data_IF_311774543776
#
_entry.id   IF_311774543776
#
_cell.length_a   1.000
_cell.length_b   1.000
_cell.length_c   1.000
_cell.angle_alpha   90.00
_cell.angle_beta   90.00
_cell.angle_gamma   90.00
#
_symmetry.space_group_name_H-M   'P 1'
#
loop_
_entity.id
_entity.type
_entity.pdbx_description
1 polymer ?
#
# COMPACT_ATOMS: atom_id res chain seq x y z
N UNK A 1 -18.19 18.36 16.58
CA UNK A 1 -18.48 18.10 15.29
C UNK A 1 -18.15 16.92 14.95
N UNK A 2 -19.62 16.43 13.88
CA UNK A 2 -19.02 15.56 13.42
C UNK A 2 -18.28 15.43 12.29
N UNK A 3 -17.01 14.69 12.26
CA UNK A 3 -16.33 14.29 11.18
C UNK A 3 -16.48 13.03 10.47
N UNK A 4 -16.65 13.08 9.05
CA UNK A 4 -16.47 12.33 7.74
C UNK A 4 -15.20 12.33 7.72
N UNK A 5 -14.21 10.97 7.28
CA UNK A 5 -13.25 11.09 6.63
C UNK A 5 -13.13 10.21 5.54
N UNK A 6 -12.50 10.10 4.22
CA UNK A 6 -12.38 9.82 3.13
C UNK A 6 -11.36 9.51 2.75
N UNK A 7 -10.47 8.21 3.06
CA UNK A 7 -9.02 8.30 2.91
C UNK A 7 -9.12 7.21 1.62
N UNK A 8 -8.15 7.56 0.56
CA UNK A 8 -7.76 6.73 -1.01
C UNK A 8 -6.77 6.68 -0.96
N UNK A 9 -6.23 5.48 -1.62
CA UNK A 9 -4.55 5.37 -1.97
C UNK A 9 -4.30 4.23 -1.10
N UNK A 10 -3.00 4.72 -0.31
CA UNK A 10 -2.12 3.31 -0.21
C UNK A 10 -2.13 3.02 1.07
N UNK A 11 -1.71 1.78 1.75
CA UNK A 11 -1.42 2.21 3.35
C UNK A 11 -0.97 2.67 3.73
N UNK A 12 0.37 3.64 3.24
CA UNK A 12 0.79 5.01 3.78
C UNK A 12 -0.14 6.08 4.67
N UNK A 13 -0.69 6.45 3.29
CA UNK A 13 -1.90 7.10 3.29
C UNK A 13 -2.50 7.29 4.30
N UNK A 14 -3.11 5.79 4.40
CA UNK A 14 -4.46 5.16 5.06
C UNK A 14 -3.88 5.55 7.04
N UNK A 15 -2.39 5.23 7.16
CA UNK A 15 -2.07 5.33 8.31
C UNK A 15 -2.20 6.87 8.66
N UNK A 16 -1.34 7.40 8.02
CA UNK A 16 -1.35 9.34 8.10
C UNK A 16 -2.89 9.94 8.96
N UNK A 17 -4.00 9.16 7.38
CA UNK A 17 -5.53 9.07 8.23
C UNK A 17 -5.98 8.81 9.90
N UNK A 18 -5.20 7.97 9.97
CA UNK A 18 -5.29 6.83 11.34
C UNK A 18 -5.00 8.07 12.03
N UNK A 19 -4.03 8.75 12.42
CA UNK A 19 -2.93 9.38 13.41
C UNK A 19 -3.84 10.84 13.03
N UNK A 20 -4.10 11.54 12.24
CA UNK A 20 -4.94 12.61 12.33
C UNK A 20 -6.28 12.74 12.74
N UNK A 21 -7.03 11.31 12.71
CA UNK A 21 -8.39 11.06 12.41
C UNK A 21 -8.16 11.19 14.24
N UNK A 22 -7.05 10.06 14.78
CA UNK A 22 -6.65 10.21 16.79
C UNK A 22 -6.46 11.76 16.98
N UNK A 23 -6.00 12.62 16.23
CA UNK A 23 -6.02 13.92 16.81
C UNK A 23 -7.27 14.29 17.10
N UNK A 24 -8.15 14.03 16.02
CA UNK A 24 -9.13 14.90 15.39
C UNK A 24 -10.08 14.60 17.19
N UNK A 25 -10.10 13.54 17.21
CA UNK A 25 -11.29 12.81 18.80
C UNK A 25 -10.45 13.38 19.66
N UNK A 26 -9.29 13.59 19.80
CA UNK A 26 -8.77 14.12 21.36
C UNK A 26 -9.62 15.43 21.24
N UNK A 27 -9.09 16.10 20.21
CA UNK A 27 -9.62 17.74 19.73
C UNK A 27 -11.57 17.96 20.24
N UNK A 28 -11.39 16.81 20.92
CA UNK A 28 -13.74 17.03 20.63
C UNK A 28 -14.11 16.56 19.64
N UNK A 29 -13.90 16.36 18.29
CA UNK A 29 -14.82 15.92 17.56
C UNK A 29 -14.95 14.36 17.44
N UNK A 30 -16.31 14.16 16.83
CA UNK A 30 -17.05 12.53 16.31
C UNK A 30 -16.71 12.48 15.15
N UNK A 31 -16.13 11.07 15.01
CA UNK A 31 -16.63 10.57 13.67
C UNK A 31 -17.53 10.13 13.50
N UNK A 32 -17.96 10.26 11.91
CA UNK A 32 -19.18 9.25 11.11
C UNK A 32 -18.63 8.52 10.06
N UNK A 33 -19.81 7.52 9.62
CA UNK A 33 -19.61 6.89 8.21
C UNK A 33 -20.12 7.62 7.37
N UNK A 34 -21.13 8.18 7.44
CA UNK A 34 -21.78 8.66 6.48
C UNK A 34 -21.42 9.99 6.29
N UNK A 35 -21.02 10.64 5.36
CA UNK A 35 -20.70 11.75 4.67
C UNK A 35 -21.63 12.99 4.73
N UNK A 36 -22.83 12.31 4.70
CA UNK A 36 -24.02 13.22 4.62
C UNK A 36 -24.79 13.24 5.95
N UNK A 37 -24.36 12.89 7.30
CA UNK A 37 -24.02 13.45 8.37
C UNK A 37 -23.20 14.31 9.01
N UNK A 38 -22.32 14.69 8.02
CA UNK A 38 -20.75 15.16 9.37
C UNK A 38 -21.12 16.42 8.55
N UNK A 39 -20.72 17.53 9.67
CA UNK A 39 -20.49 18.73 9.98
C UNK A 39 -18.97 19.16 8.59
N UNK A 40 -18.15 17.81 8.78
CA UNK A 40 -17.01 18.28 8.11
C UNK A 40 -16.53 16.86 7.85
N UNK A 41 -15.97 17.35 6.14
CA UNK A 41 -15.85 15.63 5.59
C UNK A 41 -14.10 16.09 4.64
N UNK A 42 -13.40 15.78 5.61
CA UNK A 42 -12.16 15.56 5.00
C UNK A 42 -11.43 13.79 4.17
N UNK A 43 -11.00 14.80 2.91
CA UNK A 43 -10.33 14.12 1.86
C UNK A 43 -8.99 13.63 1.97
N UNK A 44 -8.54 12.67 2.94
CA UNK A 44 -7.45 12.27 2.24
C UNK A 44 -6.88 11.42 0.90
N UNK A 45 -6.48 12.60 0.04
CA UNK A 45 -6.46 12.16 -1.23
C UNK A 45 -5.02 11.73 -1.64
N UNK A 46 -5.01 10.53 -2.75
CA UNK A 46 -3.91 10.32 -3.59
C UNK A 46 -3.51 10.98 -4.79
N UNK A 47 -2.32 11.23 -5.28
CA UNK A 47 -2.23 11.92 -6.02
C UNK A 47 -0.27 11.10 -6.87
N UNK A 48 -0.50 10.07 -6.69
CA UNK A 48 0.70 9.11 -7.42
C UNK A 48 0.57 9.05 -8.94
N UNK A 49 -0.37 8.58 -9.44
CA UNK A 49 -0.71 8.48 -11.07
C UNK A 49 -2.00 8.74 -11.17
N UNK A 50 -2.40 9.00 -12.62
CA UNK A 50 -3.42 9.25 -13.31
C UNK A 50 -4.84 9.23 -12.93
N UNK A 51 -4.91 7.87 -12.49
CA UNK A 51 -5.93 7.07 -12.14
C UNK A 51 -6.56 7.58 -10.61
N UNK A 52 -5.57 7.36 -9.51
CA UNK A 52 -5.93 8.00 -8.44
C UNK A 52 -5.81 9.41 -8.50
N UNK A 53 -5.65 10.02 -9.04
CA UNK A 53 -5.35 11.81 -9.32
C UNK A 53 -7.56 11.73 -9.47
N UNK A 54 -7.91 11.22 -10.77
CA UNK A 54 -8.81 11.16 -10.92
C UNK A 54 -9.76 10.91 -9.92
N UNK A 55 -9.74 9.45 -9.56
CA UNK A 55 -10.90 9.22 -8.18
C UNK A 55 -10.52 9.97 -6.66
N UNK A 56 -9.56 10.91 -6.94
CA UNK A 56 -9.13 11.71 -5.84
C UNK A 56 -10.15 13.31 -6.45
N UNK A 57 -9.96 13.49 -7.14
CA UNK A 57 -11.44 14.99 -7.94
C UNK A 57 -12.71 14.18 -7.58
N UNK A 58 -12.69 13.32 -8.18
CA UNK A 58 -14.36 12.74 -8.10
C UNK A 58 -14.84 12.57 -6.37
N UNK A 59 -14.13 12.07 -5.74
CA UNK A 59 -14.27 11.90 -4.15
C UNK A 59 -14.65 13.26 -3.80
N UNK A 60 -13.34 14.47 -4.23
CA UNK A 60 -13.95 16.01 -3.75
C UNK A 60 -15.17 16.53 -4.07
N UNK A 61 -14.94 16.45 -5.49
CA UNK A 61 -16.35 17.09 -6.15
C UNK A 61 -17.75 16.46 -5.39
N UNK A 62 -17.92 14.93 -5.36
CA UNK A 62 -18.63 14.51 -4.39
C UNK A 62 -19.20 14.95 -3.44
N UNK A 63 -18.20 15.50 -1.91
CA UNK A 63 -18.29 15.94 -1.20
C UNK A 63 -18.90 17.12 -1.20
N UNK A 64 -18.23 17.83 -2.06
CA UNK A 64 -18.96 19.80 -2.69
C UNK A 64 -20.31 19.25 -2.71
N UNK A 65 -20.68 18.55 -3.32
CA UNK A 65 -22.04 18.48 -3.66
C UNK A 65 -23.04 17.91 -2.26
N UNK A 66 -22.98 17.65 -1.27
CA UNK A 66 -23.29 17.86 0.09
C UNK A 66 -23.65 18.58 0.71
N UNK A 67 -22.68 20.01 0.67
CA UNK A 67 -23.08 21.43 0.52
C UNK A 67 -24.57 21.92 -0.12
N UNK A 68 -25.16 21.28 -1.15
CA UNK A 68 -26.30 21.53 -1.57
C UNK A 68 -27.63 21.48 -0.65
N UNK A 69 -27.52 20.40 -0.17
CA UNK A 69 -27.95 19.66 1.27
C UNK A 69 -28.20 20.59 2.44
N UNK A 70 -26.72 20.94 2.90
CA UNK A 70 -25.93 21.27 4.02
C UNK A 70 -25.45 22.49 3.75
N UNK A 71 -25.46 23.78 3.66
CA UNK A 71 -24.71 25.20 3.31
C UNK A 71 -23.83 25.49 3.99
N UNK A 72 -23.73 24.83 5.54
CA UNK A 72 -22.87 25.10 6.45
C UNK A 72 -21.69 24.11 6.75
N UNK A 73 -21.51 22.70 5.49
CA UNK A 73 -20.84 21.46 5.44
C UNK A 73 -19.27 22.05 5.16
N UNK A 74 -18.10 21.92 5.61
CA UNK A 74 -17.34 21.94 5.75
C UNK A 74 -16.36 20.61 4.67
N UNK A 75 -15.27 21.67 3.68
CA UNK A 75 -14.72 19.95 2.75
C UNK A 75 -13.18 20.66 3.09
N UNK A 76 -12.60 19.87 3.03
CA UNK A 76 -10.68 19.97 3.56
C UNK A 76 -10.12 18.73 2.79
N UNK A 77 -9.46 19.01 2.11
CA UNK A 77 -8.49 18.16 1.11
C UNK A 77 -7.11 17.84 1.89
N UNK A 78 -6.49 17.04 1.92
CA UNK A 78 -5.16 16.87 2.13
C UNK A 78 -4.46 15.60 1.44
N UNK A 79 -3.40 15.04 2.03
CA UNK A 79 -3.13 13.90 1.34
C UNK A 79 -1.61 14.27 0.20
N UNK A 80 -1.34 12.92 -0.50
CA UNK A 80 -0.72 13.50 -1.65
C UNK A 80 -1.04 14.56 -2.80
N UNK A 81 -2.07 14.08 -3.18
CA UNK A 81 -3.01 15.16 -4.36
C UNK A 81 -2.85 16.97 -3.85
N UNK A 82 -3.13 17.23 -2.67
CA UNK A 82 -3.39 18.39 -1.81
C UNK A 82 -1.96 18.93 -1.84
N UNK A 83 -1.27 18.12 -1.34
CA UNK A 83 0.42 18.32 -1.74
C UNK A 83 1.39 18.76 -3.00
N UNK A 84 0.88 17.96 -3.54
CA UNK A 84 0.88 17.86 -5.49
C UNK A 84 0.41 19.37 -6.22
N UNK A 85 -0.87 20.06 -5.64
CA UNK A 85 -1.20 20.78 -6.95
C UNK A 85 -1.82 21.69 -5.80
N UNK A 86 -1.71 21.67 -4.73
CA UNK A 86 -1.43 22.79 -3.44
C UNK A 86 -2.79 24.02 -4.22
N UNK A 87 -2.49 24.94 -4.45
CA UNK A 87 -3.14 26.24 -4.90
C UNK A 87 -4.37 26.00 -6.17
N UNK A 88 -3.66 25.13 -6.76
CA UNK A 88 -4.66 24.81 -8.35
C UNK A 88 -5.60 24.21 -7.66
N UNK A 89 -5.63 23.28 -6.67
CA UNK A 89 -7.17 22.84 -5.96
C UNK A 89 -8.68 23.61 -5.59
N UNK A 90 -7.96 24.50 -4.82
CA UNK A 90 -8.86 25.67 -4.56
C UNK A 90 -9.23 26.69 -5.89
N UNK A 91 -8.14 27.00 -6.28
CA UNK A 91 -9.08 27.77 -7.97
C UNK A 91 -9.90 27.12 -8.89
N UNK A 92 -9.51 25.99 -9.14
CA UNK A 92 -10.59 25.02 -9.77
C UNK A 92 -11.70 24.34 -9.38
N UNK A 93 -11.47 24.57 -7.87
CA UNK A 93 -12.68 24.20 -6.94
C UNK A 93 -12.84 24.80 -5.87
N UNK A 94 -13.58 26.03 -6.08
CA UNK A 94 -13.65 26.69 -5.11
C UNK A 94 -14.57 26.51 -4.11
N UNK A 95 -15.97 25.64 -4.26
CA UNK A 95 -16.08 25.06 -2.44
C UNK A 95 -15.44 24.16 -1.81
N UNK A 96 -14.28 24.04 -1.73
CA UNK A 96 -13.06 23.46 -1.02
C UNK A 96 -12.84 24.56 0.01
N UNK A 97 -12.85 24.28 1.31
CA UNK A 97 -13.02 25.32 2.47
C UNK A 97 -11.43 25.17 3.12
N UNK A 98 -10.65 23.97 2.91
CA UNK A 98 -8.95 23.93 3.09
C UNK A 98 -8.58 22.88 2.43
N UNK A 99 -7.12 23.53 1.81
CA UNK A 99 -6.17 22.28 1.25
C UNK A 99 -5.23 22.62 1.99
N UNK A 100 -4.61 21.14 2.77
CA UNK A 100 -3.77 21.11 3.65
C UNK A 100 -2.79 20.53 2.96
N UNK A 101 -1.19 20.47 2.94
CA UNK A 101 -0.28 19.71 2.52
C UNK A 101 0.19 18.39 3.69
N UNK A 102 0.91 17.44 3.26
CA UNK A 102 1.40 16.52 3.69
C UNK A 102 2.16 16.66 5.64
N UNK A 103 2.87 17.63 5.31
CA UNK A 103 3.60 18.32 6.58
C UNK A 103 2.64 19.22 7.25
N UNK A 104 1.41 19.39 6.89
CA UNK A 104 0.42 20.25 8.20
C UNK A 104 -0.53 19.40 8.67
N UNK A 105 -0.25 18.37 8.25
CA UNK A 105 -1.31 17.32 9.14
C UNK A 105 -1.65 17.01 10.44
N UNK A 106 -0.63 17.19 10.97
CA UNK A 106 -0.53 17.42 12.15
C UNK A 106 -1.65 18.73 12.94
N UNK A 107 -1.27 19.89 12.13
CA UNK A 107 -2.57 20.89 12.20
C UNK A 107 -3.82 20.79 12.28
N UNK A 108 -4.41 19.86 11.55
CA UNK A 108 -5.73 19.83 11.38
C UNK A 108 -6.81 19.83 12.32
N UNK A 109 -6.80 19.63 13.84
CA UNK A 109 -7.43 20.10 14.34
C UNK A 109 -7.64 22.24 14.39
N UNK A 110 -6.39 22.57 14.79
CA UNK A 110 -6.28 23.97 14.22
C UNK A 110 -6.71 24.39 13.07
N UNK A 111 -6.83 23.86 11.90
CA UNK A 111 -7.76 24.32 10.37
C UNK A 111 -9.10 24.09 10.54
N UNK A 112 -9.33 22.94 11.36
CA UNK A 112 -11.00 22.70 11.58
C UNK A 112 -11.08 23.63 12.15
N UNK A 113 -10.90 24.38 13.41
CA UNK A 113 -11.32 25.47 14.30
C UNK A 113 -11.28 26.84 13.19
N UNK A 114 -10.30 26.97 11.94
CA UNK A 114 -10.44 28.14 11.74
C UNK A 114 -11.49 27.98 10.41
N UNK A 115 -11.25 26.94 9.68
CA UNK A 115 -12.91 26.87 8.95
C UNK A 115 -13.78 27.04 9.31
N UNK A 116 -14.24 26.20 10.25
CA UNK A 116 -15.82 26.77 11.07
C UNK A 116 -15.47 28.28 11.83
N UNK A 117 -14.51 28.82 11.78
CA UNK A 117 -14.78 30.21 12.65
C UNK A 117 -15.65 31.32 11.76
N UNK A 118 -16.75 32.10 12.21
CA UNK A 118 -17.93 32.73 11.62
C UNK A 118 -17.11 33.70 10.46
N UNK A 119 -17.41 33.63 9.43
CA UNK A 119 -16.77 34.84 8.04
C UNK A 119 -15.54 34.03 7.57
N UNK A 120 -15.26 32.49 8.09
CA UNK A 120 -13.58 32.42 7.53
C UNK A 120 -13.77 32.42 5.80
N UNK A 121 -12.51 33.09 5.42
CA UNK A 121 -12.00 32.43 4.31
C UNK A 121 -11.44 31.15 4.12
N UNK A 122 -11.65 30.70 2.64
CA UNK A 122 -10.64 29.55 2.27
C UNK A 122 -9.22 29.68 3.16
N UNK A 123 -8.48 27.82 3.49
CA UNK A 123 -7.35 27.92 3.91
C UNK A 123 -6.51 27.32 3.61
N UNK A 124 -5.16 27.70 3.51
CA UNK A 124 -4.11 27.22 2.76
C UNK A 124 -3.73 26.65 3.91
N UNK A 125 -2.29 25.29 3.93
CA UNK A 125 -1.81 25.17 4.89
C UNK A 125 -0.46 23.81 4.28
N UNK A 126 0.65 24.83 3.87
CA UNK A 126 1.81 23.84 3.37
C UNK A 126 2.96 23.82 4.59
N UNK A 127 3.17 23.28 5.62
CA UNK A 127 4.73 23.12 5.98
C UNK A 127 5.12 22.14 5.30
N UNK A 128 6.48 21.91 6.11
CA UNK A 128 8.41 21.49 5.04
C UNK A 128 7.58 19.90 5.33
N UNK A 129 7.52 19.35 4.74
CA UNK A 129 7.58 17.45 4.31
C UNK A 129 8.13 16.92 5.32
N UNK A 130 9.33 17.14 6.05
CA UNK A 130 9.92 17.01 6.98
C UNK A 130 9.29 16.96 8.84
N UNK A 131 8.74 18.11 7.88
CA UNK A 131 7.27 18.01 9.42
C UNK A 131 6.10 16.99 9.72
N UNK A 132 6.06 16.08 8.66
CA UNK A 132 4.76 15.34 8.54
C UNK A 132 5.66 14.00 9.57
N UNK A 133 4.37 13.47 10.46
CA UNK A 133 4.35 12.86 11.64
C UNK A 133 4.56 11.58 10.90
N UNK A 134 5.65 10.38 11.36
CA UNK A 134 6.30 9.34 11.16
C UNK A 134 5.31 8.09 11.65
N UNK A 135 4.80 8.44 12.94
CA UNK A 135 3.43 7.51 13.32
C UNK A 135 3.06 8.34 14.51
N UNK A 136 2.69 7.78 15.70
CA UNK A 136 2.11 8.22 17.06
C UNK A 136 0.95 7.40 17.35
N UNK A 137 0.81 8.00 18.24
CA UNK A 137 -1.83 7.82 18.29
C UNK A 137 -2.04 7.90 17.35
N UNK A 138 -2.67 6.62 17.21
CA UNK A 138 -4.12 6.45 15.62
C UNK A 138 -5.23 5.80 16.56
N UNK A 139 -6.38 6.03 15.06
CA UNK A 139 -6.84 5.22 15.57
C UNK A 139 -6.38 3.54 14.51
N UNK A 140 -7.34 2.70 14.56
CA UNK A 140 -7.14 1.85 13.44
C UNK A 140 -8.30 1.21 12.64
N UNK A 141 -8.13 2.18 11.39
CA UNK A 141 -9.42 1.57 10.73
C UNK A 141 -9.03 0.56 9.98
N UNK A 142 -8.24 -0.04 9.97
CA UNK A 142 -8.47 -1.26 9.25
C UNK A 142 -9.28 -2.56 9.83
N UNK A 143 -10.14 -3.68 9.37
CA UNK A 143 -9.96 -4.75 10.48
C UNK A 143 -9.17 -5.16 11.61
N UNK A 144 -9.76 -5.51 12.82
CA UNK A 144 -9.05 -5.50 14.41
C UNK A 144 -7.84 -6.44 13.83
N UNK A 145 -7.96 -7.56 13.19
CA UNK A 145 -6.99 -8.80 13.16
C UNK A 145 -5.94 -8.25 12.09
N UNK A 146 -5.80 -7.20 11.02
CA UNK A 146 -4.39 -6.75 10.84
C UNK A 146 -4.13 -5.09 11.18
N UNK A 147 -3.16 -4.79 10.76
CA UNK A 147 -2.48 -3.24 10.33
C UNK A 147 -1.41 -3.01 9.95
N UNK A 148 -1.08 -2.01 9.34
CA UNK A 148 0.19 -1.32 8.65
C UNK A 148 0.95 -0.86 9.61
N UNK A 149 1.73 -0.92 9.76
CA UNK A 149 3.07 -0.44 10.19
C UNK A 149 3.72 0.08 9.58
N UNK A 150 3.82 2.00 9.57
CA UNK A 150 4.67 2.44 8.76
C UNK A 150 5.85 2.80 9.28
N UNK A 151 6.84 2.20 8.85
CA UNK A 151 8.12 2.29 9.64
C UNK A 151 9.24 3.57 9.11
N UNK A 152 8.81 4.05 7.97
CA UNK A 152 9.55 5.46 7.23
C UNK A 152 8.85 6.08 6.72
N UNK A 153 9.20 6.77 5.84
CA UNK A 153 8.48 8.33 4.99
C UNK A 153 9.41 8.88 3.90
N UNK A 154 8.89 8.73 2.59
CA UNK A 154 9.98 8.99 1.88
C UNK A 154 10.74 8.26 0.86
N UNK A 155 11.84 8.40 -0.09
CA UNK A 155 12.13 7.79 -0.72
C UNK A 155 13.62 8.58 -1.62
N UNK A 156 14.39 8.02 -1.44
CA UNK A 156 16.18 8.04 -2.08
C UNK A 156 16.69 7.60 -3.30
N UNK A 157 15.45 6.51 -3.59
CA UNK A 157 16.12 5.96 -5.01
C UNK A 157 16.19 6.36 -6.34
N UNK A 158 15.28 7.56 -6.49
CA UNK A 158 15.30 8.33 -7.71
C UNK A 158 15.02 7.87 -8.80
N UNK A 159 13.86 6.96 -9.12
CA UNK A 159 13.21 6.58 -10.27
C UNK A 159 12.44 7.78 -10.86
N UNK A 160 12.61 7.63 -11.94
CA UNK A 160 12.74 8.69 -13.03
C UNK A 160 10.79 8.56 -13.50
N UNK A 161 10.46 7.66 -13.22
CA UNK A 161 9.25 7.58 -13.06
C UNK A 161 7.96 8.02 -12.19
N UNK A 162 9.02 8.41 -10.72
CA UNK A 162 8.36 8.40 -9.63
C UNK A 162 8.72 9.90 -9.22
N UNK A 163 7.01 10.21 -8.59
CA UNK A 163 6.61 11.49 -8.21
C UNK A 163 7.07 11.36 -6.37
N UNK A 164 7.30 10.16 -5.26
CA UNK A 164 6.89 10.26 -4.49
C UNK A 164 8.33 11.20 -3.74
N UNK A 165 9.38 11.25 -4.52
CA UNK A 165 10.38 12.57 -4.00
C UNK A 165 9.57 13.89 -3.88
N UNK A 166 8.94 13.87 -4.70
CA UNK A 166 8.19 15.18 -5.28
C UNK A 166 6.56 15.67 -3.75
N UNK A 167 6.27 14.29 -3.91
CA UNK A 167 5.34 14.72 -2.53
C UNK A 167 5.51 13.88 -1.23
N UNK A 168 6.27 12.94 -0.94
CA UNK A 168 6.79 12.51 0.09
C UNK A 168 8.50 12.93 1.14
N UNK A 169 8.90 13.98 0.16
CA UNK A 169 10.27 13.82 0.06
C UNK A 169 11.66 13.00 0.70
N UNK A 170 12.52 13.07 0.78
CA UNK A 170 13.46 12.11 0.83
C UNK A 170 13.67 11.03 2.04
N UNK A 171 14.02 10.36 2.27
CA UNK A 171 14.02 9.02 3.38
C UNK A 171 14.16 9.62 4.50
N UNK A 172 13.51 9.54 5.68
CA UNK A 172 12.86 9.18 6.95
C UNK A 172 12.48 8.24 7.86
N UNK A 173 13.19 7.23 8.03
CA UNK A 173 13.38 6.43 8.86
C UNK A 173 12.77 6.61 10.57
N UNK A 174 12.06 5.94 10.67
CA UNK A 174 11.08 5.95 12.50
C UNK A 174 12.40 5.14 13.32
N UNK A 175 12.60 5.65 14.95
CA UNK A 175 13.32 5.19 15.41
C UNK A 175 12.53 3.43 15.76
N UNK A 176 13.58 2.80 15.88
CA UNK A 176 13.07 1.01 16.45
C UNK A 176 12.32 1.07 17.11
N UNK A 177 12.44 1.70 18.87
CA UNK A 177 11.73 1.44 19.71
C UNK A 177 10.45 2.15 19.62
N UNK A 178 10.66 3.22 18.42
CA UNK A 178 9.14 3.36 18.38
C UNK A 178 7.60 2.74 17.45
N UNK A 179 8.49 2.12 16.63
CA UNK A 179 8.05 0.98 15.54
C UNK A 179 7.27 -0.29 17.07
N UNK A 180 8.55 -0.35 17.43
CA UNK A 180 8.01 -1.81 18.49
C UNK A 180 7.24 -1.08 19.27
N UNK A 181 6.96 -0.17 19.75
CA UNK A 181 5.87 0.15 21.12
C UNK A 181 4.19 0.65 19.98
N UNK A 182 4.63 0.97 19.08
CA UNK A 182 3.36 0.59 18.44
C UNK A 182 2.25 -0.58 17.84
N UNK A 183 4.07 -1.38 17.40
CA UNK A 183 2.71 -2.98 16.79
C UNK A 183 2.85 -3.49 18.41
N UNK A 184 4.06 -3.59 19.44
CA UNK A 184 2.88 -4.15 21.17
C UNK A 184 1.46 -3.21 21.18
N UNK A 185 1.42 -2.21 21.13
CA UNK A 185 0.00 -1.38 21.29
C UNK A 185 -1.12 -1.98 20.35
N UNK A 186 -0.31 -2.28 19.11
CA UNK A 186 -1.64 -3.04 17.65
C UNK A 186 -1.77 -4.22 18.43
N UNK A 187 -0.90 -4.87 19.16
CA UNK A 187 -0.80 -6.64 18.85
C UNK A 187 -2.12 -6.13 20.49
N UNK A 188 -1.80 -5.30 21.82
CA UNK A 188 -2.78 -4.80 22.56
C UNK A 188 -4.36 -4.74 22.09
N UNK A 189 -4.50 -4.52 20.94
CA UNK A 189 -5.46 -3.73 20.37
C UNK A 189 -6.22 -5.49 19.38
N UNK A 190 -5.93 -6.51 19.48
CA UNK A 190 -6.11 -7.63 19.13
C UNK A 190 -5.85 -7.63 17.45
N UNK A 191 -4.76 -6.98 17.21
CA UNK A 191 -3.97 -7.07 15.89
C UNK A 191 -3.21 -8.64 16.00
N UNK A 192 -2.82 -9.06 14.88
CA UNK A 192 -2.58 -10.59 14.78
C UNK A 192 -1.60 -10.55 13.50
N UNK A 193 -1.97 -9.83 12.41
CA UNK A 193 -0.79 -9.54 11.04
C UNK A 193 -0.32 -8.34 11.07
N UNK A 194 0.83 -7.85 11.30
CA UNK A 194 1.48 -6.56 10.82
C UNK A 194 2.07 -6.56 9.75
N UNK A 195 1.92 -5.88 9.02
CA UNK A 195 2.07 -5.25 7.37
C UNK A 195 2.76 -4.02 7.54
N UNK A 196 4.44 -4.43 7.49
CA UNK A 196 5.32 -3.31 7.19
C UNK A 196 5.15 -2.63 6.43
N UNK A 197 5.36 -1.42 6.32
CA UNK A 197 5.23 -0.51 5.08
C UNK A 197 6.10 0.81 5.01
N UNK A 198 6.41 0.91 3.89
CA UNK A 198 7.56 2.22 3.75
C UNK A 198 7.11 2.45 2.05
N UNK A 199 7.85 3.50 1.80
CA UNK A 199 8.27 3.50 -0.17
C UNK A 199 9.35 2.06 -0.43
N UNK A 200 9.97 1.98 0.83
CA UNK A 200 11.20 1.28 0.68
C UNK A 200 11.53 0.44 1.83
N UNK A 201 10.98 -0.42 2.89
CA UNK A 201 11.33 -0.63 4.03
C UNK A 201 12.76 -1.58 3.78
N UNK A 202 13.54 -1.90 2.14
CA UNK A 202 14.82 -2.05 2.40
C UNK A 202 15.71 -0.98 2.68
N UNK A 203 15.42 0.03 2.51
CA UNK A 203 16.24 1.23 3.11
C UNK A 203 16.15 1.82 3.90
N UNK A 204 15.10 0.94 5.13
CA UNK A 204 14.88 1.51 6.80
C UNK A 204 16.67 1.80 7.41
N UNK A 205 16.70 2.55 7.60
CA UNK A 205 17.91 3.41 8.57
C UNK A 205 19.33 3.86 7.56
N UNK A 206 18.92 3.68 6.65
CA UNK A 206 20.37 4.29 6.06
C UNK A 206 20.38 5.83 5.68
N UNK A 207 19.00 6.63 6.13
CA UNK A 207 19.01 7.92 6.58
C UNK A 207 20.10 8.19 8.19
N UNK A 208 20.08 6.74 8.64
CA UNK A 208 21.23 7.08 10.07
C UNK A 208 22.51 6.36 9.72
N UNK A 209 23.04 6.31 8.14
CA UNK A 209 24.15 5.09 8.27
C UNK A 209 23.78 3.83 8.60
N UNK A 210 22.80 3.47 8.76
CA UNK A 210 22.61 2.30 9.12
C UNK A 210 22.07 1.03 7.93
N UNK A 211 22.67 1.09 6.76
CA UNK A 211 22.09 0.27 5.55
C UNK A 211 21.35 -0.91 6.63
N UNK A 212 20.62 -1.98 6.02
CA UNK A 212 19.90 -3.53 6.70
C UNK A 212 19.63 -3.75 8.18
N UNK A 213 19.05 -2.10 8.84
CA UNK A 213 18.51 -2.13 10.08
C UNK A 213 17.23 -2.22 9.77
N UNK A 214 16.36 -2.88 8.87
CA UNK A 214 15.34 -3.63 8.73
C UNK A 214 15.27 -5.50 9.36
N UNK A 215 16.39 -5.70 9.39
CA UNK A 215 16.61 -6.96 10.37
C UNK A 215 16.75 -7.30 11.64
N UNK A 216 17.08 -5.68 12.34
CA UNK A 216 16.85 -5.43 13.87
C UNK A 216 15.55 -5.13 13.99
N UNK A 217 14.92 -4.65 12.96
CA UNK A 217 13.26 -4.22 13.37
C UNK A 217 12.62 -5.45 13.01
N UNK A 218 13.24 -6.39 12.33
CA UNK A 218 11.94 -7.75 12.52
C UNK A 218 12.61 -8.73 13.83
N UNK A 219 13.72 -8.95 13.84
CA UNK A 219 13.97 -8.88 15.11
C UNK A 219 13.42 -8.80 16.67
N UNK A 220 13.22 -7.56 16.55
CA UNK A 220 12.65 -6.54 17.65
C UNK A 220 10.91 -7.34 17.59
N UNK A 221 9.99 -7.16 16.23
CA UNK A 221 8.92 -7.56 16.41
C UNK A 221 8.75 -9.43 16.71
N UNK A 222 9.25 -9.42 15.87
CA UNK A 222 9.28 -11.11 16.24
C UNK A 222 8.73 -11.76 17.71
N UNK A 223 9.57 -10.61 18.55
CA UNK A 223 9.35 -10.70 19.75
C UNK A 223 8.21 -10.48 20.47
N UNK A 224 7.25 -9.94 19.96
CA UNK A 224 5.34 -9.14 20.49
C UNK A 224 4.83 -10.19 20.43
N UNK A 225 4.44 -10.85 21.33
CA UNK A 225 3.60 -11.66 21.80
C UNK A 225 1.71 -11.10 21.47
N UNK A 226 1.00 -11.78 20.40
CA UNK A 226 -0.52 -11.86 20.14
C UNK A 226 0.19 -11.27 18.32
N UNK A 227 0.94 -11.01 17.88
CA UNK A 227 1.17 -11.10 16.88
C UNK A 227 1.76 -12.28 16.25
N UNK A 228 1.03 -12.95 15.01
CA UNK A 228 1.46 -14.36 14.62
C UNK A 228 2.16 -14.43 13.27
N UNK A 229 1.72 -13.22 12.51
CA UNK A 229 1.82 -12.89 11.15
C UNK A 229 2.69 -11.68 10.59
N UNK A 230 3.46 -11.12 9.87
CA UNK A 230 4.72 -9.88 10.15
C UNK A 230 5.07 -10.00 8.16
N UNK A 231 3.92 -9.42 7.75
CA UNK A 231 4.22 -9.04 6.23
C UNK A 231 5.46 -7.81 5.29
N UNK A 232 6.15 -7.68 4.60
CA UNK A 232 6.69 -6.97 4.13
C UNK A 232 6.44 -6.24 2.84
N UNK A 233 5.69 -5.07 2.39
CA UNK A 233 5.47 -4.61 1.31
C UNK A 233 6.49 -3.94 0.75
N UNK A 234 6.70 -3.37 -0.74
CA UNK A 234 7.43 -2.63 -1.39
C UNK A 234 9.39 -3.12 -1.49
N UNK A 235 9.47 -4.20 -1.09
CA UNK A 235 11.28 -4.34 -0.88
C UNK A 235 11.80 -3.78 -2.81
N UNK A 236 13.25 -3.34 -2.39
CA UNK A 236 13.65 -3.16 -3.69
C UNK A 236 14.67 -4.16 -4.04
N UNK A 237 14.98 -4.54 -5.09
CA UNK A 237 15.17 -6.07 -5.65
C UNK A 237 17.24 -5.72 -4.93
N UNK A 238 17.40 -4.31 -5.34
CA UNK A 238 18.80 -4.31 -5.33
C UNK A 238 19.76 -4.35 -3.82
N UNK A 239 18.71 -4.21 -2.83
CA UNK A 239 18.66 -4.12 -1.41
C UNK A 239 18.48 -6.03 -0.74
N UNK A 240 18.19 -7.04 -1.60
CA UNK A 240 18.00 -8.18 -1.04
C UNK A 240 19.02 -8.46 -0.40
N UNK A 241 19.75 -8.71 0.57
CA UNK A 241 20.94 -8.85 0.88
C UNK A 241 20.77 -10.53 1.46
N UNK A 242 21.87 -10.76 1.84
CA UNK A 242 21.88 -12.38 2.26
C UNK A 242 21.34 -12.05 3.81
N UNK A 243 21.86 -10.99 4.25
CA UNK A 243 21.06 -10.85 5.60
C UNK A 243 19.94 -11.05 5.65
N UNK A 244 19.04 -9.97 5.14
CA UNK A 244 17.92 -9.87 4.97
C UNK A 244 16.90 -10.76 4.66
N UNK A 245 17.41 -11.77 3.96
CA UNK A 245 16.99 -13.15 3.54
C UNK A 245 17.21 -14.03 4.77
N UNK A 246 18.18 -14.20 5.55
CA UNK A 246 18.33 -14.88 6.91
C UNK A 246 17.75 -14.06 7.97
N UNK A 247 17.15 -12.94 7.62
CA UNK A 247 16.09 -12.59 8.73
C UNK A 247 14.65 -12.42 8.27
N UNK A 248 14.30 -12.93 7.40
CA UNK A 248 13.35 -13.45 7.10
C UNK A 248 13.21 -14.99 7.37
N UNK A 249 14.30 -15.88 7.12
CA UNK A 249 14.48 -17.20 7.17
C UNK A 249 14.50 -17.38 9.21
N UNK A 250 15.24 -16.90 9.98
CA UNK A 250 14.99 -16.61 11.33
C UNK A 250 13.88 -16.61 11.99
N UNK A 251 13.39 -15.42 11.25
CA UNK A 251 11.81 -14.72 12.16
C UNK A 251 10.92 -15.55 11.68
N UNK A 252 9.96 -16.86 12.42
CA UNK A 252 9.23 -17.73 11.86
C UNK A 252 7.76 -16.88 12.11
N UNK A 253 7.47 -15.56 12.38
CA UNK A 253 6.03 -14.71 11.98
C UNK A 253 6.49 -13.89 11.06
N UNK A 254 7.68 -13.76 10.31
CA UNK A 254 7.83 -13.30 8.83
C UNK A 254 7.05 -14.15 7.93
N UNK A 255 5.93 -13.96 7.34
CA UNK A 255 5.51 -14.80 6.15
C UNK A 255 6.52 -15.04 5.01
N UNK A 256 6.13 -16.10 4.62
CA UNK A 256 7.32 -16.12 3.32
C UNK A 256 6.53 -15.66 1.97
N UNK A 257 6.92 -14.42 2.17
CA UNK A 257 6.24 -13.42 0.88
C UNK A 257 6.47 -12.10 1.08
N UNK A 258 7.27 -12.01 -0.10
CA UNK A 258 7.99 -10.57 -0.43
C UNK A 258 7.43 -9.61 -1.40
N UNK A 259 6.57 -8.54 -1.41
CA UNK A 259 6.30 -8.09 -2.84
C UNK A 259 7.87 -7.06 -2.98
N UNK A 260 8.21 -7.12 -4.21
CA UNK A 260 9.29 -6.81 -5.26
C UNK A 260 9.36 -6.22 -6.65
N UNK A 261 8.46 -4.64 -6.31
CA UNK A 261 8.67 -4.34 -7.64
C UNK A 261 9.63 -4.26 -8.44
N UNK A 262 9.96 -4.76 -9.76
CA UNK A 262 11.00 -4.79 -10.59
C UNK A 262 10.79 -4.12 -11.94
N UNK A 263 9.62 -3.91 -12.10
CA UNK A 263 9.13 -2.59 -12.89
C UNK A 263 9.61 -3.07 -13.75
N UNK A 264 10.68 -3.41 -14.32
CA UNK A 264 10.89 -4.19 -15.92
C UNK A 264 12.25 -5.37 -15.67
N UNK A 265 12.39 -5.88 -16.92
CA UNK A 265 13.60 -6.87 -16.88
C UNK A 265 14.58 -6.50 -17.83
N UNK A 266 14.73 -5.63 -18.87
CA UNK A 266 15.37 -5.33 -19.71
C UNK A 266 16.62 -4.15 -19.24
N UNK A 267 17.64 -4.47 -19.03
CA UNK A 267 18.92 -3.52 -18.81
C UNK A 267 18.92 -1.94 -19.01
N UNK A 268 18.50 -1.78 -20.47
CA UNK A 268 18.78 -0.30 -21.10
C UNK A 268 17.65 0.45 -20.31
N UNK A 269 16.40 -0.55 -20.29
CA UNK A 269 14.79 0.07 -19.71
C UNK A 269 15.03 0.39 -18.14
N UNK A 270 15.17 -0.37 -17.24
CA UNK A 270 15.85 -0.45 -16.14
C UNK A 270 16.81 1.01 -15.91
N UNK A 271 18.02 0.75 -16.93
CA UNK A 271 18.76 2.02 -16.90
C UNK A 271 18.25 3.32 -17.27
N UNK A 272 17.39 3.54 -18.07
CA UNK A 272 16.57 4.96 -18.27
C UNK A 272 15.47 5.49 -17.24
N UNK A 273 14.85 4.18 -16.28
CA UNK A 273 13.93 4.22 -15.29
C UNK A 273 14.79 4.71 -13.77
N UNK A 274 16.37 4.87 -14.39
CA UNK A 274 17.19 5.31 -13.21
C UNK A 274 17.13 4.08 -11.87
N UNK A 275 17.04 2.69 -12.25
CA UNK A 275 17.10 1.38 -11.62
C UNK A 275 18.80 1.00 -11.18
N UNK A 276 18.58 0.87 -9.77
CA UNK A 276 20.14 0.85 -9.82
C UNK A 276 20.87 -0.58 -10.24
N UNK A 277 19.66 -1.77 -10.16
CA UNK A 277 20.43 -2.74 -10.50
C UNK A 277 19.84 -3.28 -11.56
N UNK A 278 20.18 -4.10 -12.78
CA UNK A 278 19.59 -4.87 -13.89
C UNK A 278 19.11 -6.10 -13.69
N UNK A 279 18.55 -6.70 -14.99
CA UNK A 279 18.18 -8.14 -15.26
C UNK A 279 18.92 -9.09 -13.73
N UNK A 280 20.17 -9.10 -13.87
CA UNK A 280 21.09 -10.47 -13.41
C UNK A 280 20.68 -9.95 -11.86
N UNK A 281 20.96 -8.70 -10.97
CA UNK A 281 20.58 -8.26 -10.01
C UNK A 281 19.48 -9.30 -9.66
N UNK A 282 18.17 -8.97 -9.99
CA UNK A 282 16.27 -9.39 -9.71
C UNK A 282 16.29 -11.10 -10.39
N UNK A 283 17.10 -10.98 -11.40
CA UNK A 283 17.21 -12.90 -11.32
C UNK A 283 18.13 -13.60 -9.97
N UNK A 284 19.22 -12.92 -9.79
CA UNK A 284 19.95 -13.45 -8.40
C UNK A 284 19.26 -13.38 -6.88
N UNK A 285 18.42 -11.80 -6.80
CA UNK A 285 17.53 -11.96 -5.51
C UNK A 285 16.56 -12.90 -6.09
N UNK A 286 15.97 -13.32 -6.71
CA UNK A 286 14.42 -14.14 -7.01
C UNK A 286 15.30 -15.49 -6.41
N UNK A 287 16.78 -16.10 -7.27
CA UNK A 287 17.01 -17.48 -7.29
C UNK A 287 17.30 -17.39 -5.81
N UNK A 288 18.10 -16.55 -4.77
CA UNK A 288 18.41 -16.71 -3.38
C UNK A 288 16.75 -16.64 -2.48
N UNK A 289 16.45 -15.83 -2.67
CA UNK A 289 14.97 -16.35 -2.26
C UNK A 289 14.05 -17.03 -2.09
N UNK A 290 14.33 -17.61 -3.09
CA UNK A 290 13.78 -19.11 -3.37
C UNK A 290 14.54 -20.24 -2.99
N UNK A 291 15.70 -20.03 -3.44
CA UNK A 291 16.66 -20.98 -2.30
C UNK A 291 16.27 -21.35 -0.77
N UNK A 292 16.43 -19.83 -0.52
CA UNK A 292 16.59 -20.18 1.01
C UNK A 292 14.88 -20.31 1.89
N UNK A 293 14.06 -19.71 0.99
CA UNK A 293 12.31 -19.98 1.44
C UNK A 293 11.70 -20.41 -0.02
N UNK A 294 11.71 -21.73 0.00
CA UNK A 294 10.82 -22.54 -1.09
C UNK A 294 9.52 -22.34 -0.86
N UNK A 295 8.90 -21.86 -0.51
CA UNK A 295 7.04 -21.62 -0.01
C UNK A 295 7.21 -19.96 -0.32
N UNK A 296 8.11 -19.45 -0.99
CA UNK A 296 8.05 -18.02 -0.93
C UNK A 296 7.26 -17.34 -1.97
N UNK A 297 6.32 -16.70 -1.85
CA UNK A 297 5.42 -16.06 -2.15
C UNK A 297 6.23 -14.90 -2.81
N UNK A 298 6.02 -14.04 -4.40
CA UNK A 298 7.07 -13.73 -4.84
C UNK A 298 6.12 -12.76 -6.04
N UNK A 299 5.84 -11.66 -5.33
CA UNK A 299 4.63 -10.27 -6.13
C UNK A 299 5.63 -9.75 -6.60
N UNK A 300 5.13 -8.98 -7.48
CA UNK A 300 5.94 -8.06 -8.22
C UNK A 300 4.72 -7.00 -8.38
N UNK A 301 5.65 -6.00 -9.39
CA UNK A 301 4.81 -5.06 -10.24
C UNK A 301 5.68 -4.21 -11.47
N UNK A 302 5.44 -4.55 -12.54
CA UNK A 302 5.34 -3.77 -14.11
C UNK A 302 4.98 -2.82 -14.30
N UNK A 303 5.70 -2.06 -14.97
CA UNK A 303 5.42 -0.87 -15.79
C UNK A 303 6.04 -1.19 -17.47
N UNK A 304 4.87 -1.49 -18.54
CA UNK A 304 4.90 -1.35 -19.57
C UNK A 304 4.52 0.12 -20.01
N UNK A 305 5.12 0.12 -21.77
CA UNK A 305 5.33 1.53 -22.36
C UNK A 305 6.24 2.52 -21.73
N UNK A 306 7.62 1.98 -20.88
CA UNK A 306 8.12 3.28 -20.32
C UNK A 306 8.66 3.91 -21.87
N UNK A 307 9.09 5.56 -21.49
CA UNK A 307 9.47 6.02 -23.01
C UNK A 307 10.99 5.45 -23.56
N UNK A 308 10.69 5.09 -24.89
CA UNK A 308 11.46 4.70 -25.63
C UNK A 308 11.74 3.08 -25.17
N UNK A 309 11.16 2.26 -24.76
CA UNK A 309 10.48 0.60 -24.89
C UNK A 309 10.92 0.13 -26.05
N UNK A 310 11.20 -0.39 -26.77
CA UNK A 310 10.78 -0.99 -28.02
C UNK A 310 9.86 -2.61 -27.60
N UNK A 311 9.70 -2.91 -29.12
CA UNK A 311 9.01 -4.06 -29.06
C UNK A 311 9.71 -5.31 -29.04
N UNK A 312 11.23 -5.10 -28.99
CA UNK A 312 12.05 -6.29 -28.98
C UNK A 312 12.14 -6.77 -27.32
N UNK A 313 12.01 -5.12 -26.42
CA UNK A 313 12.20 -5.14 -25.20
C UNK A 313 10.41 -5.60 -24.12
N UNK A 314 9.94 -5.13 -25.03
CA UNK A 314 8.92 -5.69 -24.24
C UNK A 314 8.36 -6.86 -24.53
N UNK A 315 8.54 -7.69 -25.88
CA UNK A 315 9.25 -8.96 -26.38
C UNK A 315 9.13 -10.22 -25.04
N UNK A 316 10.90 -9.40 -24.79
CA UNK A 316 11.28 -9.53 -23.84
C UNK A 316 10.61 -9.94 -21.96
N UNK A 317 10.12 -8.70 -21.88
CA UNK A 317 9.33 -8.33 -20.85
C UNK A 317 8.20 -9.38 -20.41
N UNK A 318 7.59 -10.33 -21.38
CA UNK A 318 6.47 -11.31 -21.71
C UNK A 318 7.22 -12.00 -21.50
N UNK A 319 8.28 -12.46 -22.08
CA UNK A 319 9.14 -13.93 -22.16
C UNK A 319 9.76 -14.09 -20.51
N UNK A 320 10.04 -12.65 -19.66
CA UNK A 320 10.62 -13.24 -18.31
C UNK A 320 9.18 -13.44 -17.42
N UNK A 321 8.04 -12.73 -17.62
CA UNK A 321 6.78 -13.32 -17.05
C UNK A 321 6.56 -14.80 -16.71
N UNK A 322 6.83 -15.14 -17.82
CA UNK A 322 6.37 -16.48 -18.35
C UNK A 322 7.20 -17.27 -17.61
N UNK A 323 8.99 -17.08 -18.49
CA UNK A 323 9.86 -17.53 -17.38
C UNK A 323 10.31 -17.82 -15.44
N UNK A 324 10.04 -16.66 -15.12
CA UNK A 324 10.28 -16.67 -13.94
C UNK A 324 8.85 -16.80 -12.89
N UNK A 325 7.62 -17.43 -13.32
CA UNK A 325 6.19 -17.38 -12.89
C UNK A 325 6.51 -16.55 -11.44
N UNK A 326 5.99 -15.45 -11.44
CA UNK A 326 5.76 -14.37 -10.44
C UNK A 326 4.48 -15.29 -9.81
N UNK A 327 4.01 -15.47 -8.30
CA UNK A 327 2.81 -15.55 -7.89
C UNK A 327 1.85 -14.62 -7.84
N UNK A 328 2.04 -13.38 -7.61
CA UNK A 328 1.44 -12.30 -7.72
C UNK A 328 2.29 -11.69 -8.81
N UNK A 329 1.65 -10.49 -9.77
CA UNK A 329 2.17 -9.66 -10.77
C UNK A 329 1.09 -8.75 -11.25
N UNK A 330 1.46 -7.20 -10.93
CA UNK A 330 0.34 -6.19 -11.63
C UNK A 330 1.32 -5.61 -12.39
N UNK A 331 0.65 -5.28 -13.70
CA UNK A 331 1.34 -4.27 -14.57
C UNK A 331 0.60 -3.60 -14.83
N UNK A 332 1.37 -2.12 -14.83
CA UNK A 332 0.74 -0.40 -14.93
C UNK A 332 1.36 -0.40 -16.55
N UNK A 333 0.16 0.27 -17.13
CA UNK A 333 0.53 1.53 -18.54
C UNK A 333 1.35 2.62 -17.47
N UNK A 334 2.23 2.92 -18.39
CA UNK A 334 3.46 3.95 -17.98
C UNK A 334 2.13 5.08 -17.98
N UNK A 335 2.47 6.25 -16.44
CA UNK A 335 1.88 7.29 -16.27
C UNK A 335 3.24 8.22 -16.24
N UNK A 336 2.39 9.31 -17.31
CA UNK A 336 3.73 10.08 -17.29
C UNK A 336 3.34 11.70 -16.46
N UNK A 337 3.93 11.73 -15.04
CA UNK A 337 3.53 12.02 -13.94
C UNK A 337 4.37 13.29 -14.57
N UNK A 338 3.25 14.58 -14.39
CA UNK A 338 3.95 15.78 -13.88
C UNK A 338 5.44 16.46 -13.25
N UNK A 339 6.26 16.85 -13.77
CA UNK A 339 7.64 17.36 -13.27
C UNK A 339 8.67 16.06 -12.61
N UNK A 340 8.55 15.05 -13.50
CA UNK A 340 9.03 13.57 -13.06
C UNK A 340 9.70 13.72 -14.19
N UNK A 341 11.14 12.83 -13.98
CA UNK A 341 12.07 13.09 -15.60
C UNK A 341 11.47 11.93 -16.37
N UNK A 342 10.86 11.14 -16.47
CA UNK A 342 10.23 10.05 -17.79
C UNK A 342 9.45 11.09 -18.50
N UNK A 343 8.65 11.88 -17.45
CA UNK A 343 7.30 12.75 -18.57
C UNK A 343 8.31 14.08 -19.16
N UNK A 344 9.38 13.93 -19.55
CA UNK A 344 10.06 15.00 -20.19
C UNK A 344 11.23 14.21 -21.28
N UNK A 345 11.14 12.88 -21.18
CA UNK A 345 11.75 12.25 -21.86
C UNK A 345 11.39 11.83 -23.49
N UNK A 346 12.15 12.33 -24.59
CA UNK A 346 11.70 11.53 -25.65
C UNK A 346 11.05 10.27 -26.07
N UNK A 347 10.28 10.30 -27.16
CA UNK A 347 9.81 8.78 -27.55
C UNK A 347 9.09 8.13 -26.27
N UNK A 348 7.78 9.39 -26.11
CA UNK A 348 7.23 9.00 -25.31
C UNK A 348 6.07 7.69 -26.24
N UNK A 349 5.38 6.92 -25.63
CA UNK A 349 5.01 5.65 -26.23
C UNK A 349 3.54 6.04 -26.33
N UNK A 350 2.75 6.18 -27.45
CA UNK A 350 1.08 6.24 -27.11
C UNK A 350 -0.06 5.39 -26.10
N UNK A 351 -1.13 6.02 -25.75
CA UNK A 351 -1.75 5.53 -24.65
C UNK A 351 -2.05 3.86 -24.79
N UNK A 352 -2.45 3.96 -26.36
CA UNK A 352 -2.78 2.70 -26.82
C UNK A 352 -2.52 1.53 -26.69
N UNK A 353 -0.83 1.80 -27.38
CA UNK A 353 -0.14 1.13 -27.40
C UNK A 353 0.50 0.52 -25.94
N UNK A 354 0.53 1.51 -24.74
CA UNK A 354 0.78 1.39 -23.41
C UNK A 354 0.13 0.51 -22.62
N UNK A 355 -1.31 0.60 -22.75
CA UNK A 355 -2.73 -0.23 -22.41
C UNK A 355 -2.72 -1.85 -22.96
N UNK A 356 -2.12 -1.85 -24.33
CA UNK A 356 -2.73 -3.17 -24.99
C UNK A 356 -1.47 -3.87 -24.25
N UNK A 357 -0.40 -3.37 -23.87
CA UNK A 357 1.48 -4.15 -23.57
C UNK A 357 1.04 -4.67 -21.79
N UNK A 358 0.10 -3.22 -21.03
CA UNK A 358 -0.12 -3.50 -20.06
C UNK A 358 -0.90 -5.08 -19.80
N UNK A 359 -2.41 -4.74 -20.52
CA UNK A 359 -3.35 -6.16 -20.49
C UNK A 359 -2.77 -7.13 -21.30
N UNK A 360 -2.02 -7.16 -21.93
CA UNK A 360 -1.22 -8.61 -22.70
C UNK A 360 -0.71 -9.19 -21.57
N UNK A 361 0.60 -8.15 -20.50
CA UNK A 361 1.24 -8.85 -19.63
C UNK A 361 0.40 -10.01 -18.57
N UNK A 362 -0.84 -8.59 -18.02
CA UNK A 362 -1.89 -9.30 -17.14
C UNK A 362 -2.52 -10.36 -17.63
N UNK A 363 -2.55 -10.79 -18.94
CA UNK A 363 -3.32 -12.06 -19.63
C UNK A 363 -2.07 -13.06 -19.43
N UNK A 364 -1.02 -12.58 -19.46
CA UNK A 364 -0.06 -14.11 -19.43
C UNK A 364 0.63 -14.71 -18.10
N UNK A 365 -0.05 -13.38 -16.87
CA UNK A 365 0.25 -13.42 -16.02
C UNK A 365 -1.23 -14.50 -15.15
N UNK A 366 -2.54 -14.15 -15.80
CA UNK A 366 -3.72 -14.76 -15.17
C UNK A 366 -3.55 -16.40 -15.56
N UNK A 367 -2.73 -16.77 -16.62
CA UNK A 367 -2.42 -17.96 -16.69
C UNK A 367 -1.12 -18.80 -15.90
N UNK A 368 -0.59 -18.18 -15.48
CA UNK A 368 0.84 -18.32 -14.49
C UNK A 368 -0.06 -18.60 -13.18
N UNK A 369 -0.79 -17.45 -12.94
CA UNK A 369 -1.79 -17.63 -11.68
C UNK A 369 -2.47 -18.42 -11.68
N UNK A 370 -3.38 -19.08 -12.18
CA UNK A 370 -4.41 -20.24 -12.29
C UNK A 370 -3.58 -21.37 -12.35
N UNK A 371 -2.19 -21.44 -12.71
CA UNK A 371 -1.56 -22.51 -12.94
C UNK A 371 -0.99 -22.79 -11.27
N UNK A 372 -0.34 -21.28 -10.39
CA UNK A 372 0.09 -21.46 -9.39
C UNK A 372 -0.85 -21.20 -8.34
N UNK A 373 -2.36 -21.38 -8.26
CA UNK A 373 -3.29 -21.92 -7.55
C UNK A 373 -4.09 -23.32 -7.54
N UNK A 374 -3.83 -23.45 -8.89
CA UNK A 374 -4.23 -25.08 -9.16
C UNK A 374 -3.23 -25.66 -8.78
N UNK A 375 -1.60 -25.87 -8.68
CA UNK A 375 -0.92 -26.44 -7.49
C UNK A 375 -1.15 -26.56 -6.37
N UNK A 376 -1.87 -25.74 -5.56
CA UNK A 376 -2.44 -25.49 -3.93
C UNK A 376 -3.27 -26.62 -3.40
N UNK A 377 -4.18 -27.06 -4.82
CA UNK A 377 -5.38 -27.84 -5.05
C UNK A 377 -4.94 -29.00 -4.04
N UNK A 378 -5.68 -29.79 -2.76
CA UNK A 378 -5.29 -31.09 -2.08
C UNK A 378 -4.05 -30.76 -0.70
N UNK A 379 -4.14 -29.42 -0.99
CA UNK A 379 -3.18 -29.07 0.25
C UNK A 379 -4.02 -28.46 1.27
N UNK A 380 -3.48 -28.62 2.71
CA UNK A 380 -3.95 -27.54 3.83
C UNK A 380 -2.65 -26.32 4.21
N UNK A 381 -3.45 -25.38 4.59
CA UNK A 381 -3.08 -24.02 5.05
C UNK A 381 -3.50 -23.30 6.21
N UNK A 382 -2.24 -23.23 6.87
CA UNK A 382 -3.15 -21.61 7.89
C UNK A 382 -3.79 -20.68 7.17
N UNK A 383 -4.65 -20.36 7.32
CA UNK A 383 -5.31 -19.23 7.16
C UNK A 383 -6.10 -18.27 7.95
N UNK A 384 -6.10 -17.16 8.17
CA UNK A 384 -6.88 -15.89 8.82
C UNK A 384 -7.94 -15.88 8.25
N UNK A 385 -9.04 -15.87 9.11
CA UNK A 385 -10.49 -15.65 8.39
C UNK A 385 -10.69 -14.02 8.53
N UNK A 386 -10.88 -12.74 7.55
CA UNK A 386 -10.87 -11.80 7.45
C UNK A 386 -12.41 -11.56 7.29
N UNK A 387 -13.26 -12.82 7.36
CA UNK A 387 -15.01 -11.88 7.30
C UNK A 387 -15.86 -12.54 6.41
N UNK A 388 -17.04 -12.35 6.42
CA UNK A 388 -17.99 -13.03 5.16
C UNK A 388 -18.02 -11.98 4.28
N UNK A 389 -17.83 -12.28 2.78
CA UNK A 389 -18.56 -12.03 1.74
C UNK A 389 -20.09 -11.73 1.96
N UNK A 390 -20.61 -10.45 1.59
CA UNK A 390 -22.02 -9.97 1.72
C UNK A 390 -22.58 -10.16 0.54
N UNK A 391 -22.48 -10.55 -0.74
CA UNK A 391 -22.88 -10.95 -2.03
C UNK A 391 -23.10 -12.31 -2.04
N UNK A 392 -22.31 -13.06 -1.51
CA UNK A 392 -21.95 -14.68 -1.70
C UNK A 392 -22.64 -15.24 -0.14
N UNK A 393 -21.86 -15.17 0.54
CA UNK A 393 -22.01 -15.65 2.23
C UNK A 393 -20.98 -16.14 2.26
N UNK A 394 -20.44 -16.35 1.50
CA UNK A 394 -18.89 -17.18 2.29
C UNK A 394 -18.21 -16.63 2.84
N UNK A 395 -17.17 -17.20 3.83
CA UNK A 395 -15.70 -16.69 4.76
C UNK A 395 -15.15 -16.50 3.57
N UNK A 396 -14.75 -15.32 3.99
CA UNK A 396 -13.10 -14.61 2.90
C UNK A 396 -12.08 -15.15 4.28
N UNK A 397 -11.27 -16.25 3.97
CA UNK A 397 -9.83 -15.98 4.33
C UNK A 397 -8.62 -16.10 3.37
N UNK A 398 -7.42 -15.74 4.27
CA UNK A 398 -6.11 -15.76 3.62
C UNK A 398 -4.89 -16.40 4.29
N UNK A 399 -4.33 -16.97 2.88
CA UNK A 399 -3.16 -17.73 3.85
C UNK A 399 -2.03 -16.66 3.86
N UNK A 400 -0.69 -17.16 4.27
CA UNK A 400 0.51 -16.38 4.50
C UNK A 400 0.98 -15.90 2.75
N UNK A 401 0.30 -16.75 2.18
CA UNK A 401 0.88 -15.95 0.28
C UNK A 401 -0.44 -14.55 -0.19
N UNK A 402 -1.13 -14.18 0.75
CA UNK A 402 -2.15 -13.63 0.61
C UNK A 402 -2.24 -11.94 1.37
N UNK A 403 -1.49 -11.13 0.29
CA UNK A 403 -1.88 -9.73 1.37
C UNK A 403 -3.20 -9.30 1.34
N UNK A 404 -3.78 -8.43 2.52
CA UNK A 404 -5.17 -8.29 2.48
C UNK A 404 -5.35 -7.21 1.27
N UNK A 405 -6.98 -7.00 0.79
CA UNK A 405 -7.37 -5.90 -0.13
C UNK A 405 -6.39 -5.58 -1.51
N UNK A 406 -5.06 -6.91 -1.69
CA UNK A 406 -4.36 -6.63 -2.78
C UNK A 406 -4.62 -7.80 -3.77
N UNK A 407 -4.03 -9.05 -2.53
CA UNK A 407 -4.33 -10.41 -3.29
C UNK A 407 -5.71 -11.20 -3.43
N UNK A 408 -6.14 -12.22 -4.06
CA UNK A 408 -7.21 -13.22 -3.81
C UNK A 408 -7.28 -13.77 -2.24
N UNK A 409 -7.93 -14.84 -2.67
CA UNK A 409 -8.46 -15.09 -1.21
C UNK A 409 -8.97 -16.73 -0.93
N UNK A 410 -9.24 -17.51 -0.12
CA UNK A 410 -9.80 -18.28 0.44
C UNK A 410 -10.87 -18.40 0.45
N UNK A 411 -12.40 -18.75 -0.67
CA UNK A 411 -13.62 -18.79 -0.07
C UNK A 411 -13.96 -19.99 0.02
N UNK A 412 -14.78 -20.06 1.70
CA UNK A 412 -15.18 -20.94 2.46
C UNK A 412 -16.57 -21.22 3.17
N UNK A 413 -17.36 -22.17 2.37
CA UNK A 413 -18.83 -22.05 2.76
C UNK A 413 -19.08 -21.53 4.54
N UNK A 414 -20.33 -21.42 4.67
CA UNK A 414 -20.47 -21.15 5.92
C UNK A 414 -21.63 -22.41 6.59
N UNK A 415 -21.08 -23.48 6.37
CA UNK A 415 -21.72 -24.49 7.26
C UNK A 415 -21.56 -24.29 8.90
N UNK A 416 -20.66 -23.98 8.92
CA UNK A 416 -20.03 -23.42 11.04
C UNK A 416 -19.24 -22.12 11.01
N UNK A 417 -20.02 -21.40 11.63
CA UNK A 417 -19.70 -19.89 12.16
C UNK A 417 -17.61 -19.91 11.86
N UNK A 418 -17.63 -19.13 11.39
CA UNK A 418 -15.99 -18.89 11.66
C UNK A 418 -16.00 -17.62 12.32
N UNK A 419 -14.91 -17.42 13.09
CA UNK A 419 -14.75 -16.40 13.99
C UNK A 419 -13.95 -15.04 13.30
N UNK A 420 -13.80 -13.95 12.55
CA UNK A 420 -13.33 -12.87 11.98
C UNK A 420 -12.13 -12.69 12.86
N UNK A 421 -10.53 -12.43 12.44
CA UNK A 421 -9.17 -12.62 13.10
C UNK A 421 -8.81 -13.79 13.84
N UNK A 422 -9.38 -14.96 13.48
CA UNK A 422 -9.48 -16.00 13.91
C UNK A 422 -8.73 -17.41 12.75
N UNK A 423 -7.74 -17.93 13.11
CA UNK A 423 -6.69 -18.90 12.41
C UNK A 423 -7.62 -20.20 12.59
N UNK A 424 -7.74 -20.66 11.15
CA UNK A 424 -7.86 -22.12 10.97
C UNK A 424 -6.91 -23.44 10.17
N UNK A 425 -6.88 -24.38 9.96
CA UNK A 425 -6.37 -25.40 9.00
C UNK A 425 -7.58 -25.24 8.17
N UNK A 426 -7.02 -25.06 6.62
CA UNK A 426 -8.35 -24.86 5.49
C UNK A 426 -7.54 -25.87 4.25
N UNK A 427 -8.32 -27.03 3.94
CA UNK A 427 -7.94 -27.94 2.83
C UNK A 427 -8.09 -27.07 1.78
N UNK A 428 -7.43 -26.84 0.46
CA UNK A 428 -7.74 -26.54 -0.74
C UNK A 428 -8.45 -27.47 -1.29
N UNK A 429 -9.89 -27.05 -1.63
CA UNK A 429 -10.66 -28.36 -3.22
C UNK A 429 -10.58 -27.74 -3.80
N UNK A 430 -10.42 -26.55 -4.40
CA UNK A 430 -10.70 -26.09 -5.77
C UNK A 430 -10.15 -24.25 -5.74
N UNK A 431 -9.37 -23.81 -7.39
CA UNK A 431 -9.17 -22.95 -7.62
C UNK A 431 -9.56 -22.31 -8.75
N UNK A 432 -9.22 -21.11 -9.32
CA UNK A 432 -9.67 -20.39 -9.93
C UNK A 432 -7.87 -19.44 -10.80
N UNK A 433 -8.55 -18.31 -11.09
CA UNK A 433 -7.34 -17.65 -11.82
C UNK A 433 -6.50 -16.67 -10.07
N UNK A 434 -7.13 -16.59 -9.50
CA UNK A 434 -6.88 -15.84 -8.50
C UNK A 434 -6.79 -16.20 -7.07
N UNK A 435 -8.19 -16.91 -6.77
CA UNK A 435 -8.67 -17.36 -5.49
C UNK A 435 -9.12 -18.78 -5.38
N UNK A 436 -8.94 -18.88 -4.03
CA UNK A 436 -8.97 -20.59 -4.03
C UNK A 436 -10.32 -21.17 -3.00
N UNK A 437 -10.54 -22.43 -3.31
CA UNK A 437 -11.97 -22.40 -2.52
C UNK A 437 -11.97 -23.88 -1.67
N UNK A 438 -12.12 -23.52 -0.58
CA UNK A 438 -11.85 -24.95 0.66
C UNK A 438 -12.80 -24.80 1.90
N UNK A 439 -12.48 -25.70 2.72
CA UNK A 439 -13.48 -26.03 3.92
C UNK A 439 -12.31 -25.51 5.07
N UNK A 440 -12.85 -25.49 6.25
CA UNK A 440 -12.18 -25.24 7.21
C UNK A 440 -12.31 -25.97 8.24
N UNK A 441 -11.24 -26.78 8.69
CA UNK A 441 -11.11 -27.96 9.48
C UNK A 441 -11.26 -27.97 11.15
N UNK A 442 -10.32 -26.90 11.40
CA UNK A 442 -10.13 -27.00 12.80
C UNK A 442 -9.43 -25.10 13.50
N UNK A 443 -10.21 -24.68 14.13
CA UNK A 443 -9.98 -23.40 14.88
C UNK A 443 -8.34 -23.34 15.58
N UNK A 444 -7.07 -23.04 14.75
CA UNK A 444 -5.76 -22.86 15.54
C UNK A 444 -5.74 -22.11 16.91
N UNK A 445 -4.99 -22.37 17.74
CA UNK A 445 -5.08 -21.64 18.94
C UNK A 445 -3.94 -20.84 19.23
N UNK A 446 -4.47 -19.86 19.78
CA UNK A 446 -3.27 -18.42 19.67
C UNK A 446 -2.03 -18.66 19.83
#
# INVERSE_FOLDING_TARGET
MKIAIISLGCPKNQVDADVFCHALIKDGHVTVADPGEADIIIINTCGFIESAKTEAIENILMACQYKQENPDLKVIVTGCLAERYKQQIIQEIPEVDAVVGIGSNAALPAIVRRVCAAGASQVESYGPKSDMQLGGARVISTPRHYAYLKIAEGCNNGCYYCAIPLIRGKLRSRELNDCVAEARWLAGEGVRELIVVAQDPTAYGEDWGKPGAICDLLDALQKIEGIRWIRILYAYPERISDAFIAAMVRNTKVVPYLDLPIQHCDDAVLKAMNRRGGRKEIEDAIARLRAAIPDITLRTTLIAGFPGETEEQYAELCDFVKTVRFDRLGCFAYSAEENTVAAKMPNQIDEETKQRRADHIMELQAEVSAEREGEKVGHTYECICDGVDDETGMYLLRTKADCPEIDGSVLTPADTPLETGAFYKVTITDSDTYDLYGYAEEKLED
#
